data_IF_583873007417
#
_entry.id   IF_583873007417
#
_cell.length_a   1.000
_cell.length_b   1.000
_cell.length_c   1.000
_cell.angle_alpha   90.00
_cell.angle_beta   90.00
_cell.angle_gamma   90.00
#
_symmetry.space_group_name_H-M   'P 1'
#
loop_
_entity.id
_entity.type
_entity.pdbx_description
1 polymer ?
#
# COMPACT_ATOMS: atom_id res chain seq x y z
N UNK A 1 -5.88 -0.26 22.08
CA UNK A 1 -5.51 0.94 22.77
C UNK A 1 -3.77 0.20 22.86
N UNK A 2 -3.13 0.78 21.74
CA UNK A 2 -1.70 0.61 22.16
C UNK A 2 -0.96 0.99 23.14
N UNK A 3 -0.21 0.91 23.56
CA UNK A 3 0.68 0.52 24.75
C UNK A 3 2.31 0.86 23.82
N UNK A 4 2.44 1.97 23.51
CA UNK A 4 3.91 2.33 22.87
C UNK A 4 5.17 1.37 23.77
N UNK A 5 6.01 0.51 23.49
CA UNK A 5 7.16 0.27 23.89
C UNK A 5 8.23 1.43 23.22
N UNK A 6 8.19 2.14 24.15
CA UNK A 6 9.42 3.59 23.38
C UNK A 6 10.27 3.58 25.58
N UNK A 7 11.11 2.65 25.85
CA UNK A 7 11.79 3.35 26.52
C UNK A 7 13.37 2.31 26.97
N UNK A 8 14.06 1.40 26.06
CA UNK A 8 15.08 0.68 26.54
C UNK A 8 16.23 1.08 26.04
N UNK A 9 16.33 2.23 25.16
CA UNK A 9 17.66 2.37 24.25
C UNK A 9 17.95 3.89 25.01
N UNK A 10 17.39 4.77 25.74
CA UNK A 10 17.56 5.60 26.64
C UNK A 10 18.99 5.70 27.73
N UNK A 11 19.34 4.62 28.61
CA UNK A 11 20.28 4.66 29.04
C UNK A 11 21.54 4.58 28.45
N UNK A 12 21.49 3.76 27.52
CA UNK A 12 22.80 3.72 26.52
C UNK A 12 23.46 5.13 25.81
N UNK A 13 22.64 6.01 25.64
CA UNK A 13 22.41 7.25 25.06
C UNK A 13 23.57 8.20 26.12
N UNK A 14 23.16 8.15 28.16
CA UNK A 14 23.57 8.57 28.76
C UNK A 14 24.94 8.23 28.86
N UNK A 15 25.57 6.97 28.89
CA UNK A 15 26.74 6.32 29.69
C UNK A 15 27.61 6.82 28.47
N UNK A 16 27.50 6.99 27.14
CA UNK A 16 28.48 7.42 26.05
C UNK A 16 28.69 8.97 26.44
N UNK A 17 27.91 9.75 26.15
CA UNK A 17 28.09 11.05 26.60
C UNK A 17 28.63 11.35 27.50
N UNK A 18 28.72 10.73 29.14
CA UNK A 18 29.31 10.87 29.86
C UNK A 18 30.62 10.43 30.08
N UNK A 19 31.33 9.30 29.41
CA UNK A 19 32.18 9.22 28.65
C UNK A 19 33.08 9.79 28.05
N UNK A 20 32.40 10.73 27.17
CA UNK A 20 32.88 11.70 26.65
C UNK A 20 32.79 13.13 26.74
N UNK A 21 32.14 13.30 27.89
CA UNK A 21 33.04 14.42 28.79
C UNK A 21 33.91 14.54 29.83
N UNK A 22 34.13 12.95 30.37
CA UNK A 22 35.01 12.83 31.05
C UNK A 22 36.22 12.75 30.20
N UNK A 23 36.39 11.95 29.12
CA UNK A 23 37.57 11.95 28.17
C UNK A 23 38.09 13.37 27.97
N UNK A 24 37.09 14.19 27.94
CA UNK A 24 37.52 15.72 27.53
C UNK A 24 38.33 16.24 28.68
N UNK A 25 37.80 15.96 29.87
CA UNK A 25 37.74 16.32 31.00
C UNK A 25 39.93 15.63 31.83
N UNK A 26 40.19 15.13 30.94
CA UNK A 26 41.42 14.44 30.78
C UNK A 26 41.60 13.37 32.22
N UNK A 27 40.43 12.54 32.59
CA UNK A 27 40.35 11.40 33.83
C UNK A 27 40.49 10.37 32.95
N UNK A 28 41.15 9.66 33.73
CA UNK A 28 41.53 8.24 33.38
C UNK A 28 41.10 7.03 33.20
N UNK A 29 40.52 6.34 32.45
CA UNK A 29 39.75 5.35 31.62
C UNK A 29 39.12 4.71 33.35
N UNK A 30 40.21 4.53 34.77
CA UNK A 30 40.19 3.38 36.10
C UNK A 30 39.08 4.68 36.36
N UNK A 31 39.73 5.72 36.71
CA UNK A 31 38.66 6.92 37.43
C UNK A 31 37.54 7.05 36.91
N UNK A 32 37.15 7.13 35.55
CA UNK A 32 36.05 6.86 34.78
C UNK A 32 34.79 6.04 35.32
N UNK A 33 35.90 4.61 34.80
CA UNK A 33 34.86 3.42 35.60
C UNK A 33 34.47 3.47 37.17
N UNK A 34 34.88 3.56 37.85
CA UNK A 34 34.79 3.96 38.90
C UNK A 34 33.52 5.15 39.47
N UNK A 35 33.65 6.07 38.56
CA UNK A 35 32.66 7.06 39.36
C UNK A 35 31.15 6.58 38.11
N UNK A 36 31.17 5.89 36.86
CA UNK A 36 30.28 5.31 36.48
C UNK A 36 29.77 4.60 37.92
N UNK A 37 30.50 3.61 38.29
CA UNK A 37 29.62 2.53 38.98
C UNK A 37 29.40 2.89 40.22
N UNK A 38 29.93 4.03 41.00
CA UNK A 38 29.23 4.91 42.04
C UNK A 38 27.53 5.41 41.22
N UNK A 39 28.03 6.21 40.32
CA UNK A 39 26.40 6.85 39.87
C UNK A 39 25.63 5.44 39.42
N UNK A 40 25.72 4.75 39.15
CA UNK A 40 24.64 3.63 38.42
C UNK A 40 25.22 2.02 38.98
N UNK A 41 25.79 2.01 39.53
CA UNK A 41 26.42 0.34 40.23
C UNK A 41 26.07 -0.54 39.75
N UNK A 42 25.20 -1.81 39.57
CA UNK A 42 25.26 -3.07 38.25
C UNK A 42 24.82 -2.44 37.38
N UNK A 43 24.29 -1.55 37.07
CA UNK A 43 23.73 -1.34 35.59
C UNK A 43 24.88 -0.06 34.95
N UNK A 44 25.95 -0.18 35.51
CA UNK A 44 27.44 0.22 34.83
C UNK A 44 28.17 -0.36 33.62
N UNK A 45 28.38 0.35 32.18
CA UNK A 45 28.82 -0.06 31.50
C UNK A 45 30.33 -0.67 32.05
N UNK A 46 30.92 -2.12 31.30
CA UNK A 46 31.80 -2.78 32.05
C UNK A 46 33.22 -2.07 31.72
N UNK A 47 34.38 -2.23 32.78
CA UNK A 47 34.87 -1.69 32.21
C UNK A 47 36.36 -1.84 30.84
N UNK A 48 35.56 -2.96 30.34
CA UNK A 48 36.17 -3.37 28.74
C UNK A 48 35.11 -2.35 28.31
N UNK A 49 33.82 -2.48 27.80
CA UNK A 49 33.43 -1.11 27.20
C UNK A 49 33.66 0.29 27.40
N UNK A 50 34.25 0.55 29.16
CA UNK A 50 34.72 1.91 28.93
C UNK A 50 36.27 2.40 28.49
N UNK A 51 36.97 0.93 28.21
CA UNK A 51 38.19 1.44 27.65
C UNK A 51 37.89 1.21 26.70
N UNK A 52 37.06 0.77 25.68
CA UNK A 52 36.54 0.50 23.98
C UNK A 52 36.46 1.92 23.97
N UNK A 53 35.52 2.80 24.67
CA UNK A 53 35.20 4.26 24.07
C UNK A 53 36.05 4.80 24.09
N UNK A 54 36.60 4.75 25.06
CA UNK A 54 38.25 5.58 25.80
C UNK A 54 39.20 5.44 24.25
N UNK A 55 39.18 4.79 23.78
CA UNK A 55 39.92 4.71 22.42
C UNK A 55 39.57 4.92 21.11
N UNK A 56 37.80 4.57 21.15
CA UNK A 56 37.19 5.49 19.83
C UNK A 56 37.67 7.18 20.28
N UNK A 57 37.50 7.56 21.79
CA UNK A 57 37.52 9.04 21.58
C UNK A 57 38.61 9.57 21.08
N UNK A 58 40.27 9.05 21.66
CA UNK A 58 41.67 9.48 21.42
C UNK A 58 41.65 9.26 20.01
N UNK A 59 40.68 8.46 19.29
CA UNK A 59 41.08 8.20 17.46
C UNK A 59 39.92 9.13 17.08
N UNK A 60 39.88 10.40 17.70
CA UNK A 60 38.73 11.79 17.64
C UNK A 60 37.50 10.90 16.95
N UNK A 61 36.96 10.04 17.08
CA UNK A 61 35.42 9.30 16.70
C UNK A 61 34.97 9.56 17.90
N UNK A 62 33.90 11.31 18.32
CA UNK A 62 33.37 11.45 18.96
C UNK A 62 31.50 11.14 18.83
N UNK A 63 31.21 9.90 18.01
CA UNK A 63 29.77 9.67 17.20
C UNK A 63 29.77 8.35 18.50
N UNK A 64 28.35 9.05 19.23
CA UNK A 64 27.98 8.68 20.29
C UNK A 64 26.97 7.30 19.80
N UNK A 65 26.26 7.81 18.52
CA UNK A 65 25.33 6.74 17.85
C UNK A 65 26.04 5.61 17.37
N UNK A 66 25.52 4.69 17.67
CA UNK A 66 25.89 2.73 17.03
C UNK A 66 25.96 3.15 15.32
N UNK A 67 27.60 3.02 14.85
CA UNK A 67 27.66 2.60 13.82
C UNK A 67 26.18 1.34 12.63
N UNK A 68 26.10 1.87 11.23
CA UNK A 68 25.68 1.31 10.73
C UNK A 68 25.61 -0.41 10.85
N UNK A 69 25.03 -1.15 11.82
CA UNK A 69 25.10 -2.53 12.06
C UNK A 69 24.88 -3.29 10.51
N UNK A 70 26.26 -4.03 10.16
CA UNK A 70 25.98 -5.29 9.19
C UNK A 70 24.92 -6.32 9.41
N UNK A 71 24.18 -6.44 9.41
CA UNK A 71 23.22 -7.23 9.85
C UNK A 71 23.65 -8.30 8.61
N UNK A 72 22.67 -9.88 9.15
CA UNK A 72 23.43 -11.25 8.34
C UNK A 72 22.67 -10.94 6.86
N UNK A 73 23.79 -11.07 6.05
CA UNK A 73 24.02 -11.06 4.69
C UNK A 73 22.22 -12.12 4.14
N UNK A 74 21.25 -11.36 3.78
CA UNK A 74 19.98 -12.27 3.05
C UNK A 74 20.52 -13.46 2.21
N UNK A 75 21.31 -14.75 2.73
CA UNK A 75 21.61 -15.64 2.00
C UNK A 75 20.77 -16.04 0.41
N UNK A 76 19.47 -15.58 0.41
CA UNK A 76 18.54 -15.99 -0.28
C UNK A 76 18.60 -15.24 -1.70
N UNK A 77 18.97 -13.47 -1.20
CA UNK A 77 18.61 -12.52 -1.63
C UNK A 77 20.03 -11.89 -2.62
N UNK A 78 19.88 -12.49 -3.68
CA UNK A 78 21.36 -12.29 -4.30
C UNK A 78 21.15 -11.71 -6.20
N UNK A 79 22.29 -10.70 -6.54
CA UNK A 79 21.72 -10.37 -8.07
C UNK A 79 21.25 -11.22 -9.11
N UNK A 80 21.69 -12.54 -8.80
CA UNK A 80 21.36 -13.51 -9.49
C UNK A 80 19.56 -13.71 -9.40
N UNK A 81 19.14 -13.98 -8.30
CA UNK A 81 18.07 -14.36 -7.48
C UNK A 81 16.86 -12.85 -7.89
N UNK A 82 17.79 -11.98 -7.52
CA UNK A 82 16.92 -10.58 -8.40
C UNK A 82 16.37 -10.35 -9.45
N UNK A 83 17.53 -10.90 -10.68
CA UNK A 83 16.97 -10.96 -11.90
C UNK A 83 15.93 -12.43 -12.44
N UNK A 84 16.26 -13.75 -11.79
CA UNK A 84 15.74 -14.28 -12.30
C UNK A 84 14.23 -14.17 -11.78
N UNK A 85 13.55 -13.10 -10.31
CA UNK A 85 12.52 -13.25 -10.16
C UNK A 85 11.68 -11.70 -11.09
N UNK A 86 12.65 -11.14 -11.71
CA UNK A 86 12.80 -10.13 -12.57
C UNK A 86 12.03 -10.68 -13.77
N UNK A 87 12.88 -11.78 -14.29
CA UNK A 87 12.51 -12.20 -15.63
C UNK A 87 10.92 -12.89 -15.28
N UNK A 88 10.90 -13.77 -14.66
CA UNK A 88 9.72 -14.41 -14.24
C UNK A 88 8.43 -13.70 -14.05
N UNK A 89 8.42 -12.30 -14.04
CA UNK A 89 7.47 -11.29 -13.78
C UNK A 89 7.17 -10.74 -14.93
N UNK A 90 8.32 -10.21 -15.18
CA UNK A 90 8.16 -9.83 -17.08
C UNK A 90 7.73 -10.63 -18.23
N UNK A 91 8.03 -11.89 -18.03
CA UNK A 91 7.25 -13.08 -19.15
C UNK A 91 6.04 -13.20 -18.41
N UNK A 92 5.67 -13.52 -16.94
CA UNK A 92 4.11 -13.44 -17.00
C UNK A 92 3.75 -12.58 -15.67
N UNK A 93 3.24 -11.23 -15.97
CA UNK A 93 2.84 -10.29 -14.55
C UNK A 93 1.55 -10.59 -13.58
N UNK A 94 1.62 -12.00 -13.59
CA UNK A 94 0.34 -12.51 -13.02
C UNK A 94 0.71 -13.30 -11.92
N UNK A 95 2.12 -14.02 -12.24
CA UNK A 95 2.58 -14.99 -11.59
C UNK A 95 2.51 -14.56 -9.72
N UNK A 96 2.42 -16.10 -9.12
CA UNK A 96 1.71 -15.88 -7.90
C UNK A 96 3.27 -16.16 -7.00
N UNK A 97 3.23 -15.85 -5.81
CA UNK A 97 4.46 -16.44 -4.83
C UNK A 97 4.61 -17.37 -4.55
N UNK A 98 4.17 -18.85 -4.54
CA UNK A 98 3.91 -19.70 -5.01
C UNK A 98 4.47 -20.19 -6.20
N UNK A 99 4.00 -19.98 -7.23
CA UNK A 99 4.75 -19.80 -8.69
C UNK A 99 6.21 -20.01 -8.97
N UNK A 100 6.59 -18.23 -8.27
CA UNK A 100 7.88 -18.01 -8.30
C UNK A 100 8.81 -18.71 -7.52
N UNK A 101 8.21 -19.45 -6.00
CA UNK A 101 8.96 -20.46 -5.00
C UNK A 101 9.47 -21.47 -5.76
N UNK A 102 8.24 -22.03 -6.93
CA UNK A 102 8.38 -23.66 -7.13
C UNK A 102 9.37 -23.34 -8.50
N UNK A 103 9.24 -22.60 -9.15
CA UNK A 103 10.56 -22.37 -10.13
C UNK A 103 11.84 -22.24 -9.49
N UNK A 104 11.84 -21.49 -8.51
CA UNK A 104 13.76 -20.80 -7.98
C UNK A 104 13.69 -21.36 -7.03
N UNK A 105 12.95 -22.06 -6.23
CA UNK A 105 13.40 -23.06 -4.49
C UNK A 105 13.51 -21.81 -3.75
N UNK A 106 13.44 -20.42 -3.84
CA UNK A 106 13.25 -18.76 -2.96
C UNK A 106 12.12 -19.02 -2.13
N UNK A 107 12.43 -18.70 -1.03
CA UNK A 107 11.13 -18.54 0.44
C UNK A 107 10.16 -17.13 -0.08
N UNK A 108 8.86 -17.31 0.18
CA UNK A 108 8.31 -16.18 -0.04
C UNK A 108 8.56 -14.51 0.59
N UNK A 109 9.33 -14.89 2.00
CA UNK A 109 9.36 -13.79 2.59
C UNK A 109 10.86 -12.99 1.44
N UNK A 110 11.67 -13.54 0.93
CA UNK A 110 12.59 -13.10 0.08
C UNK A 110 12.25 -12.92 -1.17
N UNK A 111 11.41 -13.75 -1.55
CA UNK A 111 10.63 -13.30 -3.41
C UNK A 111 9.94 -12.02 -3.07
N UNK A 112 9.00 -11.74 -1.62
CA UNK A 112 8.54 -10.13 -1.37
C UNK A 112 9.20 -9.13 -0.82
N UNK A 113 10.35 -9.18 -0.57
CA UNK A 113 11.59 -8.77 -0.15
C UNK A 113 11.87 -7.92 -1.61
N UNK A 114 12.17 -9.40 -2.29
CA UNK A 114 12.70 -8.72 -3.84
C UNK A 114 11.54 -8.11 -4.82
N UNK A 115 10.66 -8.43 -4.60
CA UNK A 115 8.96 -7.49 -5.57
C UNK A 115 9.30 -5.86 -4.77
N UNK A 116 9.53 -6.28 -3.47
CA UNK A 116 9.47 -4.72 -3.00
C UNK A 116 10.28 -3.69 -2.81
N UNK A 117 11.13 -4.02 -2.51
CA UNK A 117 12.64 -3.33 -1.77
C UNK A 117 13.34 -3.60 -2.76
N UNK A 118 13.64 -4.47 -3.52
CA UNK A 118 15.00 -4.40 -4.97
C UNK A 118 14.26 -4.16 -6.33
N UNK A 119 13.13 -4.13 -6.63
CA UNK A 119 12.13 -4.27 -7.93
C UNK A 119 11.43 -3.41 -8.11
N UNK A 120 11.04 -2.62 -6.20
CA UNK A 120 9.93 -1.37 -6.60
C UNK A 120 8.30 -1.73 -6.76
N UNK A 121 8.10 -2.74 -6.97
CA UNK A 121 7.06 -3.11 -7.70
C UNK A 121 5.62 -3.32 -6.83
N UNK A 122 4.57 -3.57 -7.35
CA UNK A 122 3.74 -3.57 -6.29
C UNK A 122 2.19 -4.24 -7.41
N UNK A 123 1.77 -4.83 -6.78
CA UNK A 123 0.29 -5.98 -7.06
C UNK A 123 -0.63 -4.94 -7.36
N UNK A 124 -1.23 -4.71 -8.50
CA UNK A 124 -2.49 -3.87 -8.64
C UNK A 124 -3.11 -5.05 -9.34
N UNK A 125 -4.91 -4.74 -8.97
CA UNK A 125 -6.03 -5.34 -9.78
C UNK A 125 -6.32 -4.92 -11.16
N UNK A 126 -6.48 -5.21 -12.36
CA UNK A 126 -6.72 -4.68 -13.54
C UNK A 126 -8.00 -3.67 -13.35
N UNK A 127 -8.03 -2.76 -14.18
CA UNK A 127 -9.81 -1.99 -13.70
C UNK A 127 -10.46 -2.60 -15.23
N UNK A 128 -11.86 -2.67 -14.49
CA UNK A 128 -12.64 -3.52 -15.87
C UNK A 128 -12.72 -2.31 -16.65
N UNK A 129 -12.86 -2.22 -17.88
CA UNK A 129 -13.64 -1.65 -19.05
C UNK A 129 -14.19 -1.63 -19.59
N UNK A 130 -15.53 -1.11 -20.52
CA UNK A 130 -16.64 -1.87 -20.67
C UNK A 130 -16.41 -2.73 -21.67
N UNK A 131 -15.73 -1.59 -23.07
CA UNK A 131 -15.49 -2.64 -23.86
C UNK A 131 -13.71 -2.55 -24.62
N UNK A 132 -13.21 -3.53 -25.25
CA UNK A 132 -12.15 -3.20 -26.03
C UNK A 132 -12.53 -2.46 -27.42
N UNK A 133 -12.27 -0.73 -27.29
CA UNK A 133 -12.29 0.05 -28.85
C UNK A 133 -11.17 -0.47 -29.74
N UNK A 134 -11.93 -0.18 -30.71
CA UNK A 134 -11.11 0.17 -31.80
C UNK A 134 -9.69 1.17 -32.43
N UNK A 135 -9.33 1.36 -32.54
CA UNK A 135 -8.62 2.45 -33.00
C UNK A 135 -9.40 3.49 -33.97
N UNK A 136 -9.90 3.06 -34.95
CA UNK A 136 -10.86 4.10 -35.33
C UNK A 136 -11.81 4.22 -34.12
N UNK A 137 -12.30 3.63 -33.58
CA UNK A 137 -13.62 4.09 -32.34
C UNK A 137 -12.76 5.27 -31.33
N UNK A 138 -11.46 4.74 -30.66
CA UNK A 138 -10.79 6.10 -30.30
C UNK A 138 -10.73 7.20 -30.52
N UNK A 139 -9.91 7.10 -32.75
CA UNK A 139 -9.51 8.53 -33.17
C UNK A 139 -11.38 9.82 -33.25
N UNK A 140 -12.27 8.85 -33.35
CA UNK A 140 -13.73 9.28 -33.69
C UNK A 140 -14.22 9.67 -32.20
N UNK A 141 -14.03 9.74 -31.22
CA UNK A 141 -13.92 10.02 -29.94
C UNK A 141 -12.99 10.73 -29.42
N UNK A 142 -11.72 10.61 -29.61
CA UNK A 142 -10.54 12.24 -29.91
C UNK A 142 -11.52 13.50 -30.15
N UNK A 143 -11.71 12.88 -32.09
CA UNK A 143 -12.26 13.86 -32.68
C UNK A 143 -14.06 14.67 -32.05
N UNK A 144 -14.68 13.75 -31.58
CA UNK A 144 -15.87 14.17 -30.89
C UNK A 144 -15.37 15.11 -29.70
N UNK A 145 -14.66 14.79 -28.63
CA UNK A 145 -14.27 15.09 -27.45
C UNK A 145 -13.46 16.78 -27.99
N UNK A 146 -12.68 16.97 -28.96
CA UNK A 146 -12.52 18.04 -29.41
C UNK A 146 -12.65 19.20 -30.12
N UNK A 147 -14.03 18.92 -30.95
CA UNK A 147 -14.76 19.18 -31.56
C UNK A 147 -15.77 20.03 -30.04
N UNK A 148 -16.56 18.74 -29.29
CA UNK A 148 -16.97 19.47 -28.05
C UNK A 148 -16.12 20.28 -27.49
N UNK A 149 -15.06 20.31 -27.00
CA UNK A 149 -14.25 21.49 -26.32
C UNK A 149 -13.78 22.94 -27.00
N UNK A 150 -14.19 22.78 -28.42
CA UNK A 150 -13.94 23.77 -29.28
C UNK A 150 -15.40 24.86 -29.18
N UNK A 151 -16.74 23.84 -29.52
CA UNK A 151 -17.99 24.81 -28.93
C UNK A 151 -17.79 25.16 -27.30
N UNK A 152 -17.23 24.20 -26.18
CA UNK A 152 -17.70 25.33 -25.34
C UNK A 152 -16.85 26.65 -25.25
N UNK A 153 -15.32 26.95 -25.86
CA UNK A 153 -14.51 27.36 -25.79
C UNK A 153 -14.99 29.07 -26.20
N UNK A 154 -15.82 28.86 -27.57
CA UNK A 154 -16.43 29.67 -28.72
C UNK A 154 -17.14 30.40 -27.90
N UNK A 155 -17.58 30.40 -26.30
CA UNK A 155 -18.92 30.84 -25.66
C UNK A 155 -19.85 30.70 -25.84
N UNK A 156 -20.31 29.53 -26.98
CA UNK A 156 -21.89 28.58 -26.38
C UNK A 156 -22.16 27.94 -24.59
N UNK A 157 -20.83 28.31 -24.01
CA UNK A 157 -20.83 27.64 -22.69
C UNK A 157 -21.95 27.68 -21.84
N UNK A 158 -23.11 28.55 -22.08
CA UNK A 158 -24.41 28.67 -21.14
C UNK A 158 -25.50 27.40 -21.55
N UNK A 159 -24.85 26.74 -22.90
CA UNK A 159 -26.04 26.06 -23.92
C UNK A 159 -25.65 24.33 -22.81
N UNK A 160 -24.99 24.49 -22.33
CA UNK A 160 -24.29 23.17 -22.19
C UNK A 160 -25.16 23.08 -19.90
N UNK A 161 -25.46 23.90 -19.69
CA UNK A 161 -26.28 24.44 -18.63
C UNK A 161 -28.52 23.43 -19.34
N UNK A 162 -28.11 23.60 -20.50
CA UNK A 162 -29.31 23.55 -21.49
C UNK A 162 -29.52 22.05 -21.84
N UNK A 163 -28.69 21.67 -21.67
CA UNK A 163 -28.51 19.91 -22.22
C UNK A 163 -29.03 19.09 -21.45
N UNK A 164 -29.98 18.53 -22.17
CA UNK A 164 -30.98 17.46 -20.82
C UNK A 164 -29.88 15.96 -21.64
N UNK A 165 -29.90 15.64 -20.58
CA UNK A 165 -28.85 13.84 -20.94
C UNK A 165 -29.82 12.81 -20.16
N UNK A 166 -29.96 11.67 -21.23
CA UNK A 166 -30.59 10.70 -20.05
C UNK A 166 -30.20 9.27 -20.58
N UNK A 167 -30.34 8.25 -19.74
CA UNK A 167 -29.71 6.82 -20.29
C UNK A 167 -30.63 5.75 -19.12
N UNK A 168 -31.14 4.51 -19.91
CA UNK A 168 -31.90 3.49 -19.27
C UNK A 168 -31.21 3.01 -18.47
N UNK A 169 -31.18 2.71 -16.97
CA UNK A 169 -30.29 1.55 -16.31
C UNK A 169 -31.31 0.74 -15.60
N UNK A 170 -31.05 -0.31 -15.18
CA UNK A 170 -31.67 -1.75 -14.66
C UNK A 170 -31.49 -1.79 -13.42
N UNK A 171 -32.37 -1.46 -12.06
CA UNK A 171 -32.55 -1.33 -10.87
C UNK A 171 -32.95 -2.64 -10.49
N UNK A 172 -32.15 -3.54 -9.55
CA UNK A 172 -32.72 -4.64 -9.30
C UNK A 172 -33.10 -4.89 -7.42
N UNK A 173 -33.95 -5.34 -7.66
CA UNK A 173 -35.33 -5.42 -6.21
C UNK A 173 -34.18 -5.33 -4.75
N UNK A 174 -33.04 -6.13 -4.65
CA UNK A 174 -31.96 -6.67 -4.32
C UNK A 174 -30.60 -6.17 -4.45
N UNK A 175 -29.66 -5.42 -3.84
CA UNK A 175 -28.13 -5.96 -4.01
C UNK A 175 -27.55 -6.62 -3.51
N UNK A 176 -26.98 -7.25 -4.35
CA UNK A 176 -26.21 -8.53 -4.09
C UNK A 176 -24.55 -8.14 -3.07
N UNK A 177 -24.70 -7.96 -1.61
CA UNK A 177 -23.30 -7.50 -1.06
C UNK A 177 -22.39 -8.29 -1.76
N UNK A 178 -21.62 -7.84 -2.06
CA UNK A 178 -20.31 -8.02 -3.02
C UNK A 178 -19.14 -9.10 -1.82
N UNK A 179 -18.59 -10.18 -2.26
CA UNK A 179 -17.44 -11.36 -1.34
C UNK A 179 -16.74 -10.29 -0.34
N UNK A 180 -16.40 -9.47 -0.42
CA UNK A 180 -16.03 -8.75 0.17
C UNK A 180 -16.83 -7.83 1.20
N UNK A 181 -17.78 -7.43 1.45
CA UNK A 181 -18.69 -6.61 2.00
C UNK A 181 -19.26 -8.06 2.82
N UNK A 182 -19.27 -9.03 2.58
CA UNK A 182 -19.90 -10.15 3.75
C UNK A 182 -18.51 -10.88 4.34
N UNK A 183 -17.89 -10.16 4.51
CA UNK A 183 -16.42 -10.60 5.39
C UNK A 183 -16.99 -10.29 7.03
N UNK A 184 -17.25 -11.35 7.87
CA UNK A 184 -17.33 -11.78 9.09
C UNK A 184 -16.12 -11.79 9.66
N UNK A 185 -15.94 -10.90 10.83
CA UNK A 185 -15.29 -11.41 11.73
C UNK A 185 -15.67 -12.65 13.01
N UNK A 186 -15.56 -13.97 12.95
CA UNK A 186 -15.78 -14.82 13.83
C UNK A 186 -14.89 -15.64 14.41
N UNK A 187 -14.72 -16.34 15.64
CA UNK A 187 -13.90 -16.98 16.51
C UNK A 187 -13.96 -18.21 16.18
N UNK A 188 -12.71 -18.62 16.04
CA UNK A 188 -11.55 -19.84 15.56
C UNK A 188 -12.76 -21.26 15.89
N UNK A 189 -14.12 -21.02 16.86
CA UNK A 189 -15.04 -21.92 16.72
C UNK A 189 -16.35 -22.31 16.15
N UNK A 190 -16.08 -20.94 15.89
CA UNK A 190 -17.12 -20.43 14.66
C UNK A 190 -17.42 -21.22 13.45
N UNK A 191 -18.68 -21.61 13.06
CA UNK A 191 -18.80 -21.70 11.72
C UNK A 191 -18.94 -20.84 10.76
N UNK A 192 -18.39 -21.52 9.80
CA UNK A 192 -18.17 -20.21 8.45
C UNK A 192 -19.76 -19.81 8.02
N UNK A 193 -20.25 -18.50 7.93
CA UNK A 193 -21.68 -17.99 7.61
C UNK A 193 -22.10 -18.52 6.04
N UNK A 194 -23.05 -19.26 5.99
CA UNK A 194 -23.61 -19.64 4.69
C UNK A 194 -24.14 -18.33 3.88
N UNK A 195 -23.51 -17.86 2.90
CA UNK A 195 -24.51 -17.29 2.13
C UNK A 195 -25.17 -17.74 0.71
N UNK A 196 -26.62 -17.30 0.80
CA UNK A 196 -27.24 -18.00 -0.02
C UNK A 196 -27.07 -16.93 -1.37
N UNK A 197 -26.83 -17.75 -2.54
CA UNK A 197 -26.45 -17.37 -3.37
C UNK A 197 -27.94 -17.58 -4.33
N UNK A 198 -28.22 -15.77 -4.02
CA UNK A 198 -29.53 -15.55 -5.28
C UNK A 198 -29.44 -14.81 -6.08
N UNK A 199 -29.84 -16.17 -7.29
CA UNK A 199 -30.09 -14.99 -8.75
C UNK A 199 -30.62 -13.54 -9.04
N UNK A 200 -30.10 -13.08 -9.42
CA UNK A 200 -30.36 -11.23 -10.27
C UNK A 200 -31.68 -11.21 -10.83
N UNK A 201 -31.99 -12.27 -11.01
CA UNK A 201 -33.27 -12.57 -11.82
C UNK A 201 -34.75 -12.15 -10.75
N UNK A 202 -34.58 -12.05 -9.39
CA UNK A 202 -35.56 -12.11 -8.64
C UNK A 202 -36.60 -11.02 -8.50
N UNK A 203 -36.05 -9.75 -9.54
CA UNK A 203 -36.62 -8.63 -9.62
C UNK A 203 -36.21 -7.48 -10.01
N UNK A 204 -36.28 -7.30 -11.48
CA UNK A 204 -35.63 -5.72 -12.10
C UNK A 204 -36.30 -4.97 -12.78
N UNK A 205 -36.25 -3.54 -12.61
CA UNK A 205 -37.02 -2.71 -12.98
C UNK A 205 -35.66 -2.11 -14.08
N UNK A 206 -36.25 -2.07 -14.81
CA UNK A 206 -35.82 -0.78 -16.01
C UNK A 206 -36.03 0.64 -16.03
N UNK A 207 -35.96 1.65 -15.79
CA UNK A 207 -35.80 3.39 -15.44
C UNK A 207 -35.40 4.08 -16.61
N UNK A 208 -35.47 4.68 -17.44
CA UNK A 208 -35.05 5.61 -18.32
C UNK A 208 -35.57 7.16 -17.65
N UNK A 209 -34.16 7.62 -17.30
CA UNK A 209 -33.98 8.81 -16.28
C UNK A 209 -33.50 9.79 -17.56
N UNK A 210 -33.89 11.18 -17.35
CA UNK A 210 -33.43 12.06 -17.84
C UNK A 210 -33.26 13.58 -17.14
N UNK A 211 -32.02 14.14 -16.91
CA UNK A 211 -31.47 14.96 -16.49
C UNK A 211 -31.06 16.14 -16.77
N UNK A 212 -30.93 17.19 -16.13
CA UNK A 212 -29.96 18.62 -16.80
C UNK A 212 -29.24 18.47 -15.56
N UNK A 213 -28.42 19.88 -15.73
CA UNK A 213 -27.57 20.55 -14.41
C UNK A 213 -28.16 20.65 -13.28
N UNK A 214 -29.92 21.34 -13.57
CA UNK A 214 -30.04 21.51 -12.16
C UNK A 214 -30.86 20.74 -11.10
N UNK A 215 -31.44 19.99 -12.26
CA UNK A 215 -32.58 19.11 -11.86
C UNK A 215 -33.07 17.49 -12.50
N UNK A 216 -33.24 16.76 -11.82
CA UNK A 216 -34.02 15.76 -12.49
C UNK A 216 -35.41 15.96 -13.06
N UNK A 217 -35.17 16.18 -14.78
CA UNK A 217 -36.17 16.34 -15.65
C UNK A 217 -37.26 15.27 -16.01
N UNK A 218 -36.64 13.89 -15.81
CA UNK A 218 -38.39 13.46 -16.02
C UNK A 218 -37.36 11.55 -15.51
N UNK A 219 -38.19 10.67 -14.90
CA UNK A 219 -37.99 9.57 -14.45
C UNK A 219 -39.20 8.29 -14.87
N UNK A 220 -38.78 7.55 -16.01
CA UNK A 220 -40.02 6.81 -16.28
C UNK A 220 -39.23 5.59 -16.16
N UNK A 221 -40.56 4.87 -14.96
CA UNK A 221 -40.12 3.24 -14.61
C UNK A 221 -40.67 2.50 -15.62
N UNK A 222 -40.10 1.78 -15.91
CA UNK A 222 -40.69 0.60 -17.10
C UNK A 222 -41.54 -0.60 -16.35
N UNK A 223 -42.51 -1.33 -17.01
CA UNK A 223 -43.30 -2.63 -15.88
C UNK A 223 -42.19 -3.38 -15.95
N UNK A 224 -42.40 -4.18 -15.05
CA UNK A 224 -41.27 -5.67 -15.03
C UNK A 224 -41.53 -6.31 -15.79
N UNK A 225 -40.28 -6.28 -16.42
CA UNK A 225 -39.77 -7.14 -17.50
C UNK A 225 -39.46 -6.08 -19.04
N UNK A 226 -40.39 -5.06 -19.44
CA UNK A 226 -40.45 -4.83 -20.27
C UNK A 226 -39.10 -3.87 -20.48
N UNK A 227 -39.03 -3.41 -21.81
CA UNK A 227 -37.91 -3.11 -22.71
C UNK A 227 -38.07 -1.88 -23.00
N UNK A 228 -37.12 -0.69 -23.67
CA UNK A 228 -37.76 0.43 -24.79
C UNK A 228 -37.58 -0.19 -25.92
N UNK A 229 -38.49 0.17 -26.58
CA UNK A 229 -38.73 -0.41 -28.16
C UNK A 229 -38.57 0.70 -28.93
N UNK A 230 -37.89 0.58 -29.90
CA UNK A 230 -38.43 2.24 -31.32
C UNK A 230 -39.12 1.73 -31.77
N UNK A 231 -40.20 2.76 -31.56
CA UNK A 231 -41.54 2.59 -32.28
C UNK A 231 -41.32 3.48 -33.52
#
# INVERSE_FOLDING_TARGET
>A
MKTHIESDESWFYHYDSELKEQSKVWLSTTDSHARLVQAWGEQSPSDHTVFNWFREFQGDNFIVQDAPRSGRPSTSVNEQTIDAVRKIIEDDPRSTYQQIENILGISSTAINSIIHDYLNLRKVCARWVPHKRTDDQKQLRIQFCHHSLKMFEERQSRCVFDIITGDESWFYHYDSELKEQSKVWLSTTDPSPTKIHRTKSAGKRMVAIFFMKSDLTKSVPLETGATVNAS
#
